data_IF_895495744248
#
_entry.id   IF_895495744248
#
_cell.length_a   1.000
_cell.length_b   1.000
_cell.length_c   1.000
_cell.angle_alpha   90.00
_cell.angle_beta   90.00
_cell.angle_gamma   90.00
#
_symmetry.space_group_name_H-M   'P 1'
#
loop_
_entity.id
_entity.type
_entity.pdbx_description
1 polymer ?
#
# COMPACT_ATOMS: atom_id res chain seq x y z
N UNK A 1 10.11 -2.62 9.94
CA UNK A 1 11.33 -2.83 8.61
C UNK A 1 12.11 -2.06 8.82
N UNK A 2 13.83 -2.14 9.32
CA UNK A 2 14.81 -1.35 9.14
C UNK A 2 15.88 -1.25 8.31
N UNK A 3 16.03 -1.22 6.79
CA UNK A 3 17.32 -1.10 6.07
C UNK A 3 18.42 -0.83 6.56
N UNK A 4 19.85 -1.57 7.06
CA UNK A 4 20.66 -0.90 7.72
C UNK A 4 21.84 -1.66 6.44
N UNK A 5 22.35 -0.41 5.56
CA UNK A 5 23.28 -1.22 4.32
C UNK A 5 22.37 -1.90 3.53
N UNK A 6 23.27 -3.24 3.54
CA UNK A 6 22.51 -4.08 2.46
C UNK A 6 21.88 -5.49 3.50
N UNK A 7 21.39 -5.58 5.10
CA UNK A 7 21.20 -5.71 5.79
C UNK A 7 19.92 -5.27 5.92
N UNK A 8 18.94 -6.19 6.63
CA UNK A 8 17.36 -6.25 6.74
C UNK A 8 17.18 -6.72 8.79
N UNK A 9 16.74 -5.02 9.25
CA UNK A 9 16.26 -5.57 10.70
C UNK A 9 14.93 -5.65 10.78
N UNK A 10 13.87 -6.17 11.51
CA UNK A 10 12.65 -6.23 11.66
C UNK A 10 13.00 -6.29 13.30
N UNK A 11 11.75 -5.05 13.60
CA UNK A 11 10.95 -5.30 15.19
C UNK A 11 9.83 -5.21 14.54
N UNK A 12 9.14 -6.45 15.65
CA UNK A 12 8.18 -6.80 15.66
C UNK A 12 7.61 -6.50 17.19
N UNK A 13 6.94 -5.48 17.21
CA UNK A 13 5.71 -5.34 17.86
C UNK A 13 4.57 -5.97 18.50
N UNK A 14 4.75 -6.09 19.86
CA UNK A 14 3.13 -7.16 20.57
C UNK A 14 3.19 -7.37 21.83
N UNK A 15 1.36 -7.06 22.16
CA UNK A 15 1.19 -7.35 23.60
C UNK A 15 2.37 -6.47 24.02
N UNK A 16 2.30 -5.02 23.85
CA UNK A 16 3.64 -4.11 24.81
C UNK A 16 4.85 -4.49 24.70
N UNK A 17 5.27 -5.49 23.92
CA UNK A 17 6.54 -6.09 24.03
C UNK A 17 7.08 -5.78 22.59
N UNK A 18 8.44 -5.48 22.29
CA UNK A 18 8.85 -4.99 20.96
C UNK A 18 10.25 -6.31 20.70
N UNK A 19 10.66 -6.74 20.11
CA UNK A 19 11.46 -8.10 19.78
C UNK A 19 12.28 -7.38 18.10
N UNK A 20 13.65 -7.59 18.07
CA UNK A 20 14.55 -6.98 17.38
C UNK A 20 14.93 -8.36 16.67
N UNK A 21 14.88 -8.40 15.34
CA UNK A 21 15.65 -9.56 14.58
C UNK A 21 16.24 -9.15 12.89
N UNK A 22 17.61 -9.86 13.06
CA UNK A 22 18.32 -9.54 12.28
C UNK A 22 17.59 -10.72 10.41
N UNK A 23 17.18 -10.57 9.65
CA UNK A 23 17.00 -11.57 8.40
C UNK A 23 18.44 -11.45 7.49
N UNK A 24 18.41 -13.08 7.68
CA UNK A 24 19.33 -13.63 6.87
C UNK A 24 19.08 -13.72 5.40
N UNK A 25 18.84 -12.65 4.96
CA UNK A 25 18.70 -11.72 3.70
C UNK A 25 19.29 -10.62 3.37
N UNK A 26 19.52 -10.34 2.29
CA UNK A 26 20.12 -8.91 1.65
C UNK A 26 19.10 -7.94 1.03
N UNK A 27 19.28 -6.61 1.09
CA UNK A 27 18.02 -6.11 0.42
C UNK A 27 18.53 -5.87 -1.28
N UNK A 28 19.85 -6.39 -1.80
CA UNK A 28 19.85 -6.54 -3.10
C UNK A 28 19.57 -7.62 -4.04
N UNK A 29 18.94 -8.78 -3.29
CA UNK A 29 18.73 -10.25 -3.40
C UNK A 29 16.76 -9.64 -3.28
N UNK A 30 15.87 -8.97 -2.71
CA UNK A 30 14.61 -8.62 -1.90
C UNK A 30 14.68 -7.47 -3.19
N UNK A 31 15.51 -6.60 -3.78
CA UNK A 31 15.47 -5.66 -4.86
C UNK A 31 14.94 -6.55 -6.11
N UNK A 32 16.18 -7.40 -6.27
CA UNK A 32 15.64 -7.88 -7.67
C UNK A 32 14.31 -8.72 -7.82
N UNK A 33 13.95 -9.87 -6.57
CA UNK A 33 12.88 -10.02 -6.49
C UNK A 33 11.49 -9.43 -7.18
N UNK A 34 11.57 -8.15 -6.04
CA UNK A 34 10.53 -7.01 -6.45
C UNK A 34 10.46 -6.72 -8.34
N UNK A 35 12.00 -6.21 -8.59
CA UNK A 35 12.06 -5.81 -9.89
C UNK A 35 11.54 -7.23 -10.64
N UNK A 36 11.53 -8.21 -10.56
CA UNK A 36 10.74 -9.26 -11.39
C UNK A 36 9.50 -9.51 -11.19
N UNK A 37 8.92 -9.46 -10.42
CA UNK A 37 7.61 -9.05 -9.69
C UNK A 37 6.68 -8.07 -10.46
N UNK A 38 7.45 -6.88 -10.11
CA UNK A 38 7.06 -5.78 -11.28
C UNK A 38 6.90 -5.89 -13.12
N UNK A 39 8.05 -6.73 -13.02
CA UNK A 39 8.25 -6.88 -14.46
C UNK A 39 6.43 -8.19 -15.43
N UNK A 40 6.59 -8.77 -14.02
CA UNK A 40 5.29 -9.68 -14.33
C UNK A 40 4.00 -8.74 -14.43
N UNK A 41 3.68 -8.20 -13.26
CA UNK A 41 2.70 -7.18 -13.15
C UNK A 41 2.57 -6.15 -14.54
N UNK A 42 3.41 -5.67 -15.04
CA UNK A 42 3.57 -4.80 -16.10
C UNK A 42 3.11 -5.57 -17.60
N UNK A 43 3.57 -6.83 -17.45
CA UNK A 43 3.32 -7.44 -18.45
C UNK A 43 2.43 -8.36 -18.97
N UNK A 44 1.24 -8.12 -18.12
CA UNK A 44 -0.03 -9.03 -17.95
C UNK A 44 -0.60 -8.51 -19.03
N UNK A 45 -0.97 -7.13 -19.06
CA UNK A 45 -1.78 -6.81 -20.07
C UNK A 45 -1.52 -6.80 -21.94
N UNK A 46 -0.23 -7.43 -21.87
CA UNK A 46 0.29 -7.81 -22.99
C UNK A 46 -0.24 -9.60 -23.32
N UNK A 47 -0.65 -10.35 -22.35
CA UNK A 47 -1.19 -11.59 -22.39
C UNK A 47 -2.34 -11.78 -23.01
N UNK A 48 -2.91 -12.53 -23.79
CA UNK A 48 -4.37 -12.69 -24.35
C UNK A 48 -4.81 -13.07 -22.98
N UNK A 49 -6.53 -13.07 -22.59
CA UNK A 49 -7.08 -13.38 -21.29
C UNK A 49 -7.02 -14.54 -21.15
N UNK A 50 -6.96 -15.37 -21.81
CA UNK A 50 -6.83 -17.11 -22.18
C UNK A 50 -5.49 -17.38 -21.69
N UNK A 51 -4.74 -16.97 -21.37
CA UNK A 51 -2.88 -17.58 -21.11
C UNK A 51 -2.74 -16.79 -19.60
N UNK A 52 -3.63 -15.56 -19.04
CA UNK A 52 -2.98 -15.21 -17.58
C UNK A 52 -3.34 -16.34 -16.80
N UNK A 53 -3.62 -17.39 -17.23
CA UNK A 53 -3.46 -18.34 -16.00
C UNK A 53 -2.13 -18.87 -16.04
N UNK A 54 -1.21 -18.82 -17.23
CA UNK A 54 0.12 -18.92 -17.33
C UNK A 54 0.70 -18.53 -16.15
N UNK A 55 0.81 -16.85 -15.79
CA UNK A 55 1.40 -16.08 -15.14
C UNK A 55 1.05 -16.83 -13.50
N UNK A 56 0.34 -17.29 -12.92
CA UNK A 56 -0.21 -17.50 -11.47
C UNK A 56 1.07 -18.00 -11.00
N UNK A 57 1.53 -19.22 -11.63
CA UNK A 57 2.95 -20.06 -11.16
C UNK A 57 4.17 -19.49 -10.78
N UNK A 58 4.71 -18.80 -12.28
CA UNK A 58 6.00 -18.05 -11.90
C UNK A 58 5.43 -16.87 -11.05
N UNK A 59 4.38 -15.92 -11.13
CA UNK A 59 4.54 -15.02 -9.86
C UNK A 59 4.14 -15.51 -8.67
N UNK A 60 3.45 -16.87 -8.41
CA UNK A 60 3.78 -17.29 -6.54
C UNK A 60 5.05 -17.71 -6.55
N UNK A 61 5.40 -18.59 -7.57
CA UNK A 61 7.10 -18.65 -7.09
C UNK A 61 8.16 -17.12 -6.29
N UNK A 62 7.42 -15.82 -6.96
CA UNK A 62 8.54 -14.87 -6.95
C UNK A 62 7.41 -14.00 -5.43
N UNK A 63 6.51 -14.05 -5.02
CA UNK A 63 5.98 -14.24 -3.90
C UNK A 63 6.33 -15.21 -2.55
N UNK A 64 6.09 -16.19 -3.28
CA UNK A 64 6.96 -17.32 -2.05
C UNK A 64 8.49 -17.41 -1.53
N UNK A 65 9.23 -16.51 -2.61
CA UNK A 65 10.46 -16.29 -2.42
C UNK A 65 10.48 -14.93 -1.70
N UNK A 66 9.83 -13.88 -2.09
CA UNK A 66 9.62 -12.54 -0.83
C UNK A 66 9.41 -12.75 0.62
N UNK A 67 7.88 -13.76 0.74
CA UNK A 67 7.62 -14.53 1.66
C UNK A 67 8.97 -15.29 2.71
N UNK A 68 9.61 -15.90 2.18
CA UNK A 68 10.89 -17.12 2.49
C UNK A 68 12.07 -16.04 3.27
N UNK A 69 12.01 -14.74 2.35
CA UNK A 69 13.25 -13.78 2.90
C UNK A 69 12.40 -13.05 4.18
N UNK A 70 11.61 -12.32 4.10
CA UNK A 70 11.18 -11.07 4.68
C UNK A 70 10.28 -11.56 5.98
N UNK A 71 9.34 -12.70 6.10
CA UNK A 71 8.20 -12.97 7.04
C UNK A 71 8.33 -14.57 7.54
N UNK A 72 8.83 -15.44 6.32
CA UNK A 72 9.35 -16.91 7.39
C UNK A 72 9.83 -16.93 8.73
N UNK A 73 10.93 -15.94 8.51
CA UNK A 73 12.07 -16.01 9.78
C UNK A 73 11.53 -15.53 10.83
N UNK A 74 9.58 -14.99 10.70
CA UNK A 74 9.10 -13.93 11.94
C UNK A 74 7.91 -14.98 12.37
N UNK A 75 7.95 -16.07 11.93
CA UNK A 75 6.87 -17.05 11.63
C UNK A 75 6.08 -17.35 13.18
N UNK A 76 7.01 -17.56 14.11
CA UNK A 76 6.69 -18.52 15.40
C UNK A 76 6.10 -17.15 16.23
N UNK A 77 6.75 -16.08 16.02
CA UNK A 77 5.92 -14.72 16.16
C UNK A 77 4.74 -13.99 15.81
N UNK A 78 4.52 -14.80 14.64
CA UNK A 78 3.12 -14.12 14.05
C UNK A 78 2.12 -15.56 14.08
N UNK A 79 2.26 -16.49 14.30
CA UNK A 79 1.25 -17.47 14.07
C UNK A 79 -0.01 -17.16 14.95
N UNK A 80 -0.15 -16.43 15.90
CA UNK A 80 -1.12 -16.41 16.79
C UNK A 80 -1.82 -15.16 15.91
N UNK A 81 -1.03 -13.84 15.52
CA UNK A 81 -1.74 -12.77 14.99
C UNK A 81 -2.78 -12.98 14.00
N UNK A 82 -3.73 -12.07 14.67
CA UNK A 82 -5.13 -11.84 13.76
C UNK A 82 -4.57 -10.82 12.25
N UNK A 83 -3.93 -9.95 12.42
CA UNK A 83 -3.83 -8.53 11.88
C UNK A 83 -2.11 -8.33 11.98
N UNK A 84 -2.23 -8.15 10.79
CA UNK A 84 -0.38 -7.70 10.70
C UNK A 84 -0.58 -5.97 10.36
N UNK A 85 0.15 -5.45 10.97
CA UNK A 85 0.17 -3.46 10.13
C UNK A 85 1.87 -3.32 9.70
N UNK A 86 2.06 -3.76 8.64
CA UNK A 86 3.38 -3.58 7.97
C UNK A 86 3.84 -1.96 7.84
N UNK A 87 5.20 -1.81 8.71
CA UNK A 87 5.72 -0.76 8.43
C UNK A 87 7.28 -0.74 7.40
N UNK A 88 7.13 -0.72 6.46
CA UNK A 88 8.24 -1.22 5.24
C UNK A 88 8.98 -0.04 5.41
N UNK A 89 10.41 -0.55 4.90
CA UNK A 89 11.73 0.57 4.74
C UNK A 89 12.27 0.40 3.67
N UNK A 90 12.78 1.36 2.59
CA UNK A 90 13.35 1.09 1.54
C UNK A 90 12.40 0.25 0.34
N UNK A 91 13.18 -0.50 -0.32
CA UNK A 91 12.50 -1.44 -1.36
C UNK A 91 10.85 -2.31 -0.84
N UNK A 92 11.14 -2.39 0.13
CA UNK A 92 9.74 -2.92 0.64
C UNK A 92 8.64 -2.32 0.50
N UNK A 93 8.65 -0.76 0.52
CA UNK A 93 7.49 -0.19 0.46
C UNK A 93 7.06 -0.63 -0.91
N UNK A 94 7.23 -0.97 -2.42
CA UNK A 94 7.11 -1.85 -2.94
C UNK A 94 6.50 -3.59 -3.14
N UNK A 95 6.43 -3.81 -2.04
CA UNK A 95 6.46 -5.00 -1.79
C UNK A 95 4.52 -5.54 -1.11
N UNK A 96 3.94 -6.36 -1.62
CA UNK A 96 2.29 -6.93 -2.04
C UNK A 96 2.53 -7.69 -0.61
N UNK A 97 2.90 -7.01 0.48
CA UNK A 97 2.91 -8.32 2.03
C UNK A 97 1.54 -9.20 2.00
N UNK A 98 0.20 -8.45 1.66
CA UNK A 98 -0.63 -8.87 1.61
C UNK A 98 -1.23 -10.09 0.56
N UNK A 99 -0.36 -9.91 -0.80
CA UNK A 99 -0.23 -11.04 -1.73
C UNK A 99 0.64 -12.30 -1.64
N UNK A 100 1.78 -11.90 -0.77
CA UNK A 100 3.02 -12.89 -0.06
C UNK A 100 2.61 -14.16 -0.41
N UNK A 101 3.19 -15.57 -0.77
CA UNK A 101 2.47 -16.87 -0.73
C UNK A 101 3.34 -17.86 0.11
N UNK A 102 2.43 -18.17 0.82
CA UNK A 102 3.32 -18.75 2.48
C UNK A 102 3.62 -20.47 2.13
N UNK A 103 3.27 -20.70 0.85
CA UNK A 103 3.32 -22.12 -0.17
C UNK A 103 2.03 -23.01 0.33
N UNK A 104 1.12 -22.72 0.98
CA UNK A 104 -0.59 -22.65 1.05
C UNK A 104 -1.35 -21.65 0.69
N UNK A 105 -1.61 -20.69 1.04
CA UNK A 105 -2.22 -19.36 0.29
C UNK A 105 -1.51 -18.40 0.74
N UNK A 106 -2.56 -17.51 0.04
CA UNK A 106 -1.58 -16.16 0.16
C UNK A 106 -2.28 -14.87 1.53
N UNK A 107 -1.02 -14.29 2.03
CA UNK A 107 -1.52 -14.04 3.39
C UNK A 107 -2.69 -13.11 3.61
N UNK A 108 -3.26 -12.38 2.65
CA UNK A 108 -4.23 -11.76 3.15
C UNK A 108 -5.77 -13.08 3.34
N UNK A 109 -5.40 -14.60 3.06
CA UNK A 109 -6.41 -15.36 3.50
C UNK A 109 -6.58 -15.43 4.94
N UNK A 110 -5.87 -15.48 5.59
CA UNK A 110 -4.97 -15.76 6.89
C UNK A 110 -4.84 -14.72 8.02
N UNK A 111 -4.44 -12.84 7.19
CA UNK A 111 -4.03 -12.29 8.13
C UNK A 111 -5.07 -10.81 7.51
N UNK A 112 -5.63 -10.03 7.99
CA UNK A 112 -5.36 -8.64 8.05
C UNK A 112 -4.56 -7.71 7.90
N UNK A 113 -4.28 -7.59 6.47
CA UNK A 113 -2.93 -7.23 6.46
C UNK A 113 -3.27 -5.39 6.53
N UNK A 114 -2.40 -4.62 7.08
CA UNK A 114 -2.32 -3.38 6.54
C UNK A 114 -1.05 -2.71 6.88
N UNK A 115 -0.98 -1.34 6.11
CA UNK A 115 0.23 -0.79 5.82
C UNK A 115 0.17 0.90 6.57
N UNK A 116 1.14 1.06 7.38
CA UNK A 116 1.71 2.63 7.73
C UNK A 116 3.08 2.40 7.21
N UNK A 117 3.24 4.25 6.90
CA UNK A 117 4.38 4.24 6.28
C UNK A 117 6.03 4.49 7.35
N UNK A 118 5.35 4.21 8.77
CA UNK A 118 6.38 3.93 9.78
C UNK A 118 5.65 3.70 11.03
N UNK A 119 6.29 3.54 12.41
CA UNK A 119 5.96 3.50 13.38
C UNK A 119 5.31 4.70 14.05
N UNK A 120 5.72 6.07 13.60
CA UNK A 120 5.30 7.05 14.68
C UNK A 120 4.03 7.61 14.08
N UNK A 121 4.26 7.43 12.55
CA UNK A 121 2.78 8.19 12.23
C UNK A 121 1.60 6.88 12.16
N UNK A 122 1.71 5.55 12.65
CA UNK A 122 0.62 4.58 13.38
C UNK A 122 1.04 5.11 14.74
N UNK A 123 1.63 5.66 15.37
CA UNK A 123 1.11 5.89 16.73
C UNK A 123 0.29 7.71 17.05
N UNK A 124 0.46 8.16 16.26
CA UNK A 124 -0.17 9.84 16.00
C UNK A 124 -1.54 9.19 15.20
N UNK A 125 -1.75 8.31 14.15
CA UNK A 125 -3.24 8.28 13.94
C UNK A 125 -3.69 7.62 14.89
N UNK A 126 -3.45 6.84 16.28
CA UNK A 126 -3.76 6.27 16.90
C UNK A 126 -4.56 7.18 18.52
N UNK A 127 -3.40 8.41 18.79
CA UNK A 127 -3.73 9.14 19.51
C UNK A 127 -4.14 10.53 19.33
N UNK A 128 -4.05 10.60 17.94
CA UNK A 128 -4.60 12.20 17.55
C UNK A 128 -6.79 12.01 17.65
N UNK A 129 -7.33 12.94 18.14
CA UNK A 129 -8.36 13.33 17.70
C UNK A 129 -8.91 13.41 16.30
N UNK A 130 -9.93 12.94 15.37
CA UNK A 130 -10.23 13.31 14.81
C UNK A 130 -10.61 14.44 14.63
N UNK A 131 -10.57 15.35 13.71
CA UNK A 131 -10.39 16.66 13.66
C UNK A 131 -11.39 16.87 12.20
N UNK A 132 -12.61 17.68 12.28
CA UNK A 132 -13.56 17.87 11.18
C UNK A 132 -15.04 17.04 11.09
N UNK A 133 -15.28 16.87 10.01
CA UNK A 133 -17.15 16.68 10.29
C UNK A 133 -17.31 16.20 8.73
N UNK A 134 -17.88 14.92 8.22
CA UNK A 134 -18.38 14.97 7.17
C UNK A 134 -17.13 14.54 6.35
N UNK A 135 -17.37 14.53 4.83
CA UNK A 135 -16.55 13.93 3.80
C UNK A 135 -16.74 14.78 2.35
N UNK A 136 -15.64 14.77 1.91
CA UNK A 136 -15.53 15.80 0.33
C UNK A 136 -15.07 14.24 -0.06
N UNK A 137 -15.70 14.24 -1.21
CA UNK A 137 -14.90 13.38 -2.59
C UNK A 137 -14.57 15.00 -3.58
N UNK A 138 -13.32 14.56 -4.00
CA UNK A 138 -12.27 15.68 -4.94
C UNK A 138 -12.52 14.36 -6.66
N UNK A 139 -13.07 15.03 -7.31
CA UNK A 139 -13.01 14.31 -8.25
C UNK A 139 -12.37 14.96 -9.79
N UNK A 140 -11.24 14.76 -10.41
CA UNK A 140 -10.81 15.64 -11.22
C UNK A 140 -10.35 14.44 -12.61
N UNK A 141 -11.10 14.64 -13.88
CA UNK A 141 -11.16 13.61 -14.63
C UNK A 141 -9.72 13.70 -15.91
N UNK A 142 -8.66 14.73 -15.58
CA UNK A 142 -7.61 14.77 -16.53
C UNK A 142 -7.75 14.97 -18.08
N UNK A 143 -8.84 16.12 -17.90
CA UNK A 143 -9.13 16.71 -19.13
C UNK A 143 -10.04 15.32 -19.91
N UNK A 144 -10.52 14.20 -19.28
CA UNK A 144 -11.32 12.78 -19.70
C UNK A 144 -10.89 12.23 -19.94
N UNK A 145 -9.45 11.93 -19.51
CA UNK A 145 -8.71 10.50 -19.70
C UNK A 145 -9.27 9.64 -18.70
N UNK A 146 -9.94 10.19 -17.50
CA UNK A 146 -10.24 9.06 -16.33
C UNK A 146 -11.80 9.63 -16.46
N UNK A 147 -12.97 8.81 -17.25
CA UNK A 147 -14.31 8.94 -17.37
C UNK A 147 -14.84 8.77 -16.37
N UNK A 148 -14.31 8.51 -15.33
CA UNK A 148 -15.30 7.56 -14.13
C UNK A 148 -15.40 8.24 -12.90
N UNK A 149 -13.89 8.79 -12.49
CA UNK A 149 -13.78 10.05 -11.55
C UNK A 149 -14.47 10.45 -11.03
N UNK A 150 -16.13 11.11 -11.88
CA UNK A 150 -16.27 12.32 -11.67
C UNK A 150 -17.61 11.50 -11.11
N UNK A 151 -18.15 10.34 -11.76
CA UNK A 151 -19.36 9.55 -11.20
C UNK A 151 -18.69 9.16 -10.24
N UNK A 152 -17.81 8.91 -10.19
CA UNK A 152 -17.09 8.07 -8.52
C UNK A 152 -17.27 8.52 -7.54
N UNK A 153 -16.41 10.46 -7.91
CA UNK A 153 -16.48 11.38 -6.28
C UNK A 153 -18.32 11.46 -5.95
N UNK A 154 -19.16 11.58 -7.57
CA UNK A 154 -20.36 12.04 -6.79
C UNK A 154 -21.02 10.45 -5.90
N UNK A 155 -20.90 9.62 -5.85
CA UNK A 155 -21.39 8.37 -5.78
C UNK A 155 -20.48 8.10 -4.23
N UNK A 156 -19.49 8.27 -4.02
CA UNK A 156 -19.42 8.82 -2.64
C UNK A 156 -19.90 9.81 -1.96
N UNK A 157 -19.87 10.80 -2.78
CA UNK A 157 -20.41 12.08 -1.43
C UNK A 157 -22.46 11.78 -1.31
N UNK A 158 -22.68 11.24 -2.48
CA UNK A 158 -24.11 10.93 -2.02
C UNK A 158 -23.89 9.76 -1.13
N UNK A 159 -23.51 8.87 -1.33
CA UNK A 159 -23.61 7.63 -0.14
C UNK A 159 -23.37 7.86 1.70
N UNK A 160 -22.61 9.17 1.60
CA UNK A 160 -22.01 9.70 2.96
C UNK A 160 -22.48 10.91 3.08
N UNK A 161 -23.83 11.34 2.39
CA UNK A 161 -23.86 12.71 2.81
C UNK A 161 -22.91 13.33 2.66
N UNK A 162 -21.76 13.77 1.91
CA UNK A 162 -20.30 14.29 1.89
C UNK A 162 -21.18 15.34 0.27
N UNK A 163 -20.32 16.47 0.39
CA UNK A 163 -19.61 16.93 -0.88
C UNK A 163 -19.14 16.79 -1.84
N UNK A 164 -19.26 17.19 -3.25
CA UNK A 164 -18.78 16.68 -4.27
C UNK A 164 -17.97 18.22 -4.71
N UNK A 165 -16.65 18.17 -5.29
CA UNK A 165 -15.74 18.87 -5.76
C UNK A 165 -15.00 18.38 -6.85
N UNK A 166 -15.49 19.30 -7.95
CA UNK A 166 -15.24 18.35 -9.26
C UNK A 166 -14.57 19.40 -10.25
N UNK A 167 -14.11 18.79 -11.14
CA UNK A 167 -13.09 19.19 -12.13
C UNK A 167 -12.38 20.92 -11.93
N UNK A 168 -13.28 21.79 -12.35
CA UNK A 168 -12.35 23.24 -12.12
C UNK A 168 -12.42 23.54 -11.17
N UNK A 169 -13.16 23.13 -9.79
CA UNK A 169 -13.20 23.41 -8.50
C UNK A 169 -12.29 22.36 -8.07
N UNK A 170 -11.60 21.48 -8.43
CA UNK A 170 -11.11 20.35 -7.61
C UNK A 170 -9.57 21.37 -7.69
N UNK A 171 -9.35 22.22 -7.18
CA UNK A 171 -8.17 23.14 -6.67
C UNK A 171 -7.03 22.43 -5.95
N UNK A 172 -5.46 23.15 -5.95
CA UNK A 172 -4.98 22.40 -4.32
C UNK A 172 -5.35 23.25 -3.37
N UNK A 173 -6.32 24.19 -3.56
CA UNK A 173 -6.74 25.38 -2.02
C UNK A 173 -7.82 24.55 -1.65
N UNK A 174 -9.12 23.84 -2.44
CA UNK A 174 -9.62 23.45 -1.87
C UNK A 174 -9.79 21.58 -1.55
N UNK A 175 -8.61 21.24 -1.92
CA UNK A 175 -7.75 20.13 -1.27
C UNK A 175 -7.46 20.10 -0.12
N UNK A 176 -6.92 21.49 -0.18
CA UNK A 176 -5.78 21.66 1.26
C UNK A 176 -7.27 22.11 2.32
N UNK A 177 -7.49 22.69 1.98
CA UNK A 177 -9.10 23.04 2.77
C UNK A 177 -10.13 21.55 3.26
N UNK A 178 -10.42 20.66 2.51
CA UNK A 178 -10.72 19.69 2.56
C UNK A 178 -10.07 18.65 3.76
N UNK A 179 -8.59 18.74 3.67
CA UNK A 179 -7.66 18.03 4.46
C UNK A 179 -7.54 18.22 5.84
N UNK A 180 -7.88 19.89 5.83
CA UNK A 180 -7.86 20.39 7.11
C UNK A 180 -9.18 20.10 8.10
N UNK A 181 -10.76 20.64 7.33
CA UNK A 181 -11.35 20.82 7.85
C UNK A 181 -12.65 19.32 7.84
N UNK A 182 -12.03 18.15 7.20
CA UNK A 182 -12.84 17.15 6.81
C UNK A 182 -12.12 16.13 7.24
N UNK A 183 -13.27 15.06 8.28
CA UNK A 183 -13.02 13.93 8.60
C UNK A 183 -12.49 13.14 7.31
N UNK A 184 -12.94 13.02 6.39
CA UNK A 184 -12.86 11.90 5.39
C UNK A 184 -12.71 12.63 3.99
N UNK A 185 -11.43 12.80 3.03
CA UNK A 185 -11.32 13.07 1.91
C UNK A 185 -11.34 12.27 1.27
N UNK A 186 -12.08 11.44 -0.18
CA UNK A 186 -11.69 10.78 -1.12
C UNK A 186 -11.37 11.59 -2.18
N UNK A 187 -10.04 11.09 -2.78
CA UNK A 187 -9.39 11.78 -4.06
C UNK A 187 -10.40 10.42 -5.26
N UNK A 188 -10.52 10.81 -6.18
CA UNK A 188 -10.78 10.14 -7.63
C UNK A 188 -10.08 10.68 -8.50
N UNK A 189 -9.17 10.70 -8.57
CA UNK A 189 -8.10 11.45 -9.84
C UNK A 189 -6.36 10.29 -9.74
N UNK A 190 -6.03 10.80 -10.94
CA UNK A 190 -4.59 10.46 -11.34
C UNK A 190 -3.95 10.57 -10.30
N UNK A 191 -2.92 9.49 -9.54
CA UNK A 191 -1.85 10.16 -9.04
C UNK A 191 -0.52 9.53 -9.51
N UNK A 192 0.27 10.40 -9.61
CA UNK A 192 1.49 10.01 -10.14
C UNK A 192 3.30 10.38 -9.20
N UNK A 193 3.61 8.89 -9.05
CA UNK A 193 4.57 8.11 -8.15
C UNK A 193 6.26 8.38 -9.37
N UNK A 194 6.68 9.26 -8.61
CA UNK A 194 7.82 9.45 -8.92
C UNK A 194 9.31 9.23 -8.18
N UNK A 195 9.68 7.79 -7.85
CA UNK A 195 10.71 7.05 -7.91
C UNK A 195 11.87 7.86 -7.02
N UNK A 196 12.11 8.47 -8.24
CA UNK A 196 13.95 9.09 -8.46
C UNK A 196 13.07 10.48 -7.68
N UNK A 197 11.85 11.07 -7.66
CA UNK A 197 12.13 12.30 -7.00
C UNK A 197 10.95 12.51 -6.06
N UNK A 198 10.73 11.56 -4.92
CA UNK A 198 9.20 11.58 -4.63
C UNK A 198 8.58 12.72 -3.90
N UNK A 199 9.20 13.89 -3.89
CA UNK A 199 8.94 15.35 -3.39
C UNK A 199 7.87 15.54 -4.52
N UNK A 200 7.96 15.58 -6.03
CA UNK A 200 7.43 15.89 -6.86
C UNK A 200 6.27 14.66 -7.09
N UNK A 201 6.20 13.80 -6.45
CA UNK A 201 4.89 12.49 -6.43
C UNK A 201 3.61 13.37 -6.04
N UNK A 202 2.56 13.86 -6.53
CA UNK A 202 1.24 14.15 -6.63
C UNK A 202 0.30 13.37 -7.05
N UNK A 203 -1.13 14.03 -6.67
CA UNK A 203 -2.55 13.85 -7.36
C UNK A 203 -2.72 14.70 -8.15
#
# INVERSE_FOLDING_TARGET
>A
YFAVRDRLLVFVVRDGCVEARWLDTNLGAIRRLAERLHQHMRSVHLFPAARISDLIQPVNRLLHQLYAAVLAPLQDVLESAARLIVAPHDVLHYLPFHAMHDGRGYLVERWMVSYVPNATLLHIGRTRPTSGSGLTAIGFSGDGALPYTIAEANSVAQATGGIAVLEADATRARSADAIRNRQIVHFATHGEFRNDEPLFSGL
#
